data_IF_110657923380
#
_entry.id   IF_110657923380
#
_cell.length_a   1.000
_cell.length_b   1.000
_cell.length_c   1.000
_cell.angle_alpha   90.00
_cell.angle_beta   90.00
_cell.angle_gamma   90.00
#
_symmetry.space_group_name_H-M   'P 1'
#
loop_
_entity.id
_entity.type
_entity.pdbx_description
1 polymer ?
#
# COMPACT_ATOMS: atom_id res chain seq x y z
N UNK A 1 -27.17 17.36 -17.62
CA UNK A 1 -27.18 15.73 -16.59
C UNK A 1 -27.36 15.29 -15.54
N UNK A 2 -28.17 13.96 -15.25
CA UNK A 2 -28.82 14.13 -13.93
C UNK A 2 -26.76 13.69 -12.89
N UNK A 3 -26.95 14.01 -11.78
CA UNK A 3 -26.04 14.13 -10.75
C UNK A 3 -26.09 12.57 -10.80
N UNK A 4 -24.66 12.03 -10.81
CA UNK A 4 -24.62 10.54 -9.80
C UNK A 4 -24.84 10.54 -9.14
N UNK A 5 -26.02 10.12 -8.04
CA UNK A 5 -25.55 9.63 -6.44
C UNK A 5 -24.58 8.57 -6.22
N UNK A 6 -23.49 8.33 -5.19
CA UNK A 6 -23.24 7.42 -4.96
C UNK A 6 -24.42 6.76 -3.91
N UNK A 7 -24.26 6.04 -3.41
CA UNK A 7 -25.00 4.82 -2.47
C UNK A 7 -24.46 5.46 -1.13
N UNK A 8 -24.83 5.38 0.09
CA UNK A 8 -24.01 5.93 1.40
C UNK A 8 -23.15 4.88 1.68
N UNK A 9 -22.82 3.65 1.32
CA UNK A 9 -22.01 2.55 1.94
C UNK A 9 -20.39 3.27 0.62
N UNK A 10 -20.68 3.22 -0.29
CA UNK A 10 -19.83 3.84 -1.87
C UNK A 10 -19.43 5.56 -0.93
N UNK A 11 -20.26 6.38 -0.85
CA UNK A 11 -19.75 7.60 -0.13
C UNK A 11 -18.62 7.34 0.49
N UNK A 12 -18.94 6.57 2.02
CA UNK A 12 -17.78 6.36 3.28
C UNK A 12 -16.71 5.79 2.46
N UNK A 13 -17.06 4.65 1.36
CA UNK A 13 -15.73 3.51 1.10
C UNK A 13 -14.44 5.05 0.55
N UNK A 14 -15.55 5.99 -0.45
CA UNK A 14 -14.34 6.72 -1.55
C UNK A 14 -13.87 7.88 -0.85
N UNK A 15 -14.56 7.98 0.49
CA UNK A 15 -14.27 8.84 1.70
C UNK A 15 -13.03 8.92 2.30
N UNK A 16 -13.15 7.24 2.75
CA UNK A 16 -11.95 6.43 3.39
C UNK A 16 -10.47 6.19 2.32
N UNK A 17 -11.04 6.16 1.13
CA UNK A 17 -10.03 6.05 0.05
C UNK A 17 -8.63 6.65 0.19
N UNK A 18 -9.27 8.37 0.78
CA UNK A 18 -8.39 9.14 0.76
C UNK A 18 -7.17 8.94 1.54
N UNK A 19 -7.26 8.10 2.84
CA UNK A 19 -6.35 7.74 3.65
C UNK A 19 -5.19 7.04 2.94
N UNK A 20 -5.09 5.79 1.98
CA UNK A 20 -4.57 5.34 0.93
C UNK A 20 -3.34 6.48 0.55
N UNK A 21 -4.22 7.35 -0.31
CA UNK A 21 -3.72 8.63 -1.10
C UNK A 21 -2.30 9.80 -0.15
N UNK A 22 -3.02 9.73 1.68
CA UNK A 22 -2.23 10.22 2.14
C UNK A 22 -0.76 8.88 3.05
N UNK A 23 -1.51 7.75 2.92
CA UNK A 23 -0.30 6.74 3.32
C UNK A 23 0.75 6.60 2.43
N UNK A 24 0.80 6.87 0.61
CA UNK A 24 1.44 6.85 -0.39
C UNK A 24 2.22 8.07 0.25
N UNK A 25 1.52 9.46 0.09
CA UNK A 25 2.25 10.27 0.50
C UNK A 25 3.15 10.49 1.99
N UNK A 26 3.29 9.66 3.18
CA UNK A 26 3.37 9.26 4.32
C UNK A 26 4.70 8.22 3.75
N UNK A 27 4.52 7.39 2.79
CA UNK A 27 5.57 6.29 2.24
C UNK A 27 6.92 7.03 1.70
N UNK A 28 6.21 8.07 0.96
CA UNK A 28 7.10 8.58 0.01
C UNK A 28 8.04 9.68 0.67
N UNK A 29 7.80 10.20 2.04
CA UNK A 29 8.25 11.17 2.72
C UNK A 29 9.38 10.15 3.95
N UNK A 30 8.70 8.49 4.09
CA UNK A 30 9.07 8.01 5.25
C UNK A 30 10.23 6.85 4.66
N UNK A 31 9.74 6.32 3.82
CA UNK A 31 10.44 5.12 3.04
C UNK A 31 11.52 5.38 1.86
N UNK A 32 12.86 5.39 2.31
CA UNK A 32 14.14 5.36 1.76
C UNK A 32 14.53 7.01 0.88
N UNK A 33 13.49 7.07 -0.09
CA UNK A 33 13.78 8.56 -0.93
C UNK A 33 13.72 9.73 -0.33
N UNK A 34 14.04 9.90 0.83
CA UNK A 34 14.65 11.11 1.39
C UNK A 34 13.93 12.34 0.95
N UNK A 35 12.66 12.45 0.13
CA UNK A 35 11.81 13.47 0.02
C UNK A 35 12.17 14.67 0.90
N UNK A 36 12.88 15.20 1.62
CA UNK A 36 13.24 16.30 2.47
C UNK A 36 14.13 16.58 1.32
N UNK A 37 14.27 17.78 0.24
CA UNK A 37 15.52 18.02 -0.36
C UNK A 37 16.11 18.60 0.94
N UNK A 38 17.66 17.63 1.29
CA UNK A 38 18.17 19.34 2.38
C UNK A 38 19.13 19.78 1.25
N UNK A 39 18.93 19.70 0.44
CA UNK A 39 19.81 21.07 -0.73
C UNK A 39 19.54 21.24 -2.11
N UNK A 40 17.84 20.89 -2.32
CA UNK A 40 17.48 21.14 -3.89
C UNK A 40 17.00 22.88 -3.77
N UNK A 41 17.98 24.02 -4.47
CA UNK A 41 17.28 25.29 -4.44
C UNK A 41 17.20 25.95 -5.48
N UNK A 42 16.80 24.54 -6.88
CA UNK A 42 16.55 24.95 -8.29
C UNK A 42 14.86 24.41 -8.24
N UNK A 43 14.32 25.08 -8.87
CA UNK A 43 12.93 24.54 -9.57
C UNK A 43 13.04 23.46 -10.20
N UNK A 44 13.64 23.54 -11.26
CA UNK A 44 13.82 21.84 -12.14
C UNK A 44 14.11 21.25 -11.38
N UNK A 45 15.25 20.90 -10.38
CA UNK A 45 16.08 20.18 -9.48
C UNK A 45 14.54 19.28 -8.26
N UNK A 46 14.18 20.39 -8.15
CA UNK A 46 12.99 20.06 -7.40
C UNK A 46 11.97 19.52 -7.63
N UNK A 47 11.43 19.63 -9.16
CA UNK A 47 10.00 18.79 -9.81
C UNK A 47 10.91 17.19 -10.12
N UNK A 48 11.80 17.47 -10.58
CA UNK A 48 12.58 16.14 -11.28
C UNK A 48 13.01 14.86 -10.09
N UNK A 49 13.25 15.54 -8.97
CA UNK A 49 13.22 15.11 -7.78
C UNK A 49 12.13 14.56 -7.52
N UNK A 50 10.96 15.30 -7.26
CA UNK A 50 9.94 14.93 -6.73
C UNK A 50 9.20 13.56 -7.61
N UNK A 51 9.43 14.22 -8.98
CA UNK A 51 8.89 12.97 -10.28
C UNK A 51 9.72 11.94 -10.38
N UNK A 52 11.08 11.72 -9.74
CA UNK A 52 11.42 10.14 -9.60
C UNK A 52 11.02 9.45 -8.25
N UNK A 53 10.62 10.46 -7.44
CA UNK A 53 10.13 9.93 -5.88
C UNK A 53 8.63 9.05 -6.22
N UNK A 54 8.06 9.79 -6.69
CA UNK A 54 6.65 9.47 -7.12
C UNK A 54 6.89 8.12 -8.35
N UNK A 55 7.88 7.96 -9.05
CA UNK A 55 8.05 6.96 -9.86
C UNK A 55 8.56 6.20 -8.87
N UNK A 56 9.55 6.01 -7.81
CA UNK A 56 10.12 5.04 -7.32
C UNK A 56 8.79 4.07 -6.09
N UNK A 57 8.07 5.02 -5.63
CA UNK A 57 6.68 4.22 -5.13
C UNK A 57 5.82 4.21 -5.77
N UNK A 58 5.43 4.20 -7.29
CA UNK A 58 4.75 3.64 -8.40
C UNK A 58 5.21 2.15 -8.52
N UNK A 59 6.41 1.92 -8.56
CA UNK A 59 7.28 0.64 -9.01
C UNK A 59 7.63 -0.36 -7.59
N UNK A 60 7.38 0.81 -6.78
CA UNK A 60 7.93 -0.40 -5.25
C UNK A 60 6.35 -0.70 -4.94
N UNK A 61 4.98 0.07 -4.91
CA UNK A 61 3.68 -0.32 -5.22
C UNK A 61 3.42 -1.66 -5.76
N UNK A 62 3.88 -1.30 -7.38
CA UNK A 62 3.45 -2.80 -8.01
C UNK A 62 3.92 -3.85 -7.91
N UNK A 63 5.48 -3.34 -7.09
CA UNK A 63 6.36 -4.90 -6.67
C UNK A 63 5.88 -5.37 -5.49
N UNK A 64 5.25 -5.18 -4.54
CA UNK A 64 4.57 -5.35 -3.01
C UNK A 64 2.69 -5.90 -3.29
N UNK A 65 2.25 -5.26 -4.87
CA UNK A 65 1.54 -6.53 -5.27
C UNK A 65 1.39 -7.66 -5.97
N UNK A 66 2.29 -7.32 -6.76
CA UNK A 66 2.67 -8.69 -7.52
C UNK A 66 3.05 -9.62 -6.61
N UNK A 67 3.93 -9.28 -5.43
CA UNK A 67 4.54 -10.49 -4.28
C UNK A 67 3.94 -10.34 -2.82
N UNK A 68 2.10 -9.94 -2.97
CA UNK A 68 1.77 -10.04 -1.99
C UNK A 68 1.74 -11.02 -1.45
N UNK A 69 1.63 -12.58 -2.17
CA UNK A 69 1.42 -13.62 -1.61
C UNK A 69 2.78 -14.10 -0.65
N UNK A 70 4.08 -13.74 -0.82
CA UNK A 70 4.90 -13.78 -0.18
C UNK A 70 5.45 -12.78 0.51
N UNK A 71 4.10 -12.15 1.06
CA UNK A 71 4.33 -10.82 1.90
C UNK A 71 3.81 -11.19 3.16
N UNK A 72 3.44 -10.60 4.37
CA UNK A 72 2.61 -10.50 5.46
C UNK A 72 1.51 -9.17 4.75
N UNK A 73 0.88 -9.73 4.22
CA UNK A 73 -0.31 -8.79 3.45
C UNK A 73 -1.44 -10.18 2.92
N UNK A 74 -2.48 -9.47 3.45
CA UNK A 74 -3.58 -10.62 3.80
C UNK A 74 -4.17 -10.19 2.26
N UNK A 75 -4.45 -11.82 1.76
CA UNK A 75 -4.45 -11.68 -0.01
C UNK A 75 -6.19 -11.55 -0.11
N UNK A 76 -7.15 -11.49 1.01
CA UNK A 76 -8.61 -11.22 0.40
C UNK A 76 -8.78 -9.94 0.34
N UNK A 77 -8.88 -9.67 -0.68
CA UNK A 77 -8.98 -8.41 -1.23
C UNK A 77 -10.64 -8.39 -1.73
N UNK A 78 -11.05 -8.81 -1.81
CA UNK A 78 -12.56 -8.99 -2.13
C UNK A 78 -13.35 -8.89 -1.17
N UNK A 79 -13.16 -8.93 -0.42
CA UNK A 79 -14.11 -8.74 1.20
C UNK A 79 -14.06 -7.26 1.43
N UNK A 80 -12.63 -6.59 1.14
CA UNK A 80 -13.03 -4.87 1.10
C UNK A 80 -14.02 -3.95 0.30
N UNK A 81 -14.38 -4.63 -0.46
CA UNK A 81 -15.30 -4.07 -1.79
C UNK A 81 -17.11 -4.37 -0.69
N UNK A 82 -17.72 -5.48 -0.25
CA UNK A 82 -18.44 -5.83 0.19
C UNK A 82 -18.97 -5.91 2.19
N UNK A 83 -17.76 -5.60 2.54
CA UNK A 83 -17.90 -5.20 3.83
C UNK A 83 -18.07 -3.71 4.37
N UNK A 84 -18.74 -3.87 5.47
CA UNK A 84 -19.96 -2.30 6.16
C UNK A 84 -18.63 -1.60 6.37
N UNK A 85 -18.60 -0.13 5.49
CA UNK A 85 -17.31 0.43 5.40
C UNK A 85 -16.76 1.29 6.79
N UNK A 86 -17.95 1.10 7.88
CA UNK A 86 -17.66 1.85 9.05
C UNK A 86 -17.35 0.68 10.23
N UNK A 87 -17.62 -0.16 9.96
CA UNK A 87 -16.89 -1.57 11.24
C UNK A 87 -15.74 -1.81 10.75
N UNK A 88 -15.00 -1.96 12.23
CA UNK A 88 -13.61 -2.62 12.39
C UNK A 88 -12.95 -3.65 11.41
N UNK A 89 -11.87 -3.49 10.62
CA UNK A 89 -11.06 -3.81 9.59
C UNK A 89 -10.69 -5.55 10.24
N UNK A 90 -11.17 -6.60 9.57
CA UNK A 90 -10.89 -7.71 10.20
C UNK A 90 -9.95 -8.29 9.01
N UNK A 91 -9.11 -9.28 9.82
CA UNK A 91 -8.27 -10.14 9.04
C UNK A 91 -8.74 -11.05 8.21
N UNK A 92 -8.58 -11.87 7.27
CA UNK A 92 -8.85 -13.33 6.45
C UNK A 92 -8.50 -14.32 8.00
N UNK A 93 -8.86 -15.51 7.60
CA UNK A 93 -8.48 -16.76 8.53
C UNK A 93 -6.98 -16.79 7.98
N UNK A 94 -6.75 -16.91 6.30
CA UNK A 94 -5.25 -17.05 6.16
C UNK A 94 -4.31 -15.95 6.57
N UNK A 95 -4.50 -14.85 6.84
CA UNK A 95 -3.44 -14.18 7.07
C UNK A 95 -3.56 -14.24 8.55
N UNK A 96 -4.23 -14.69 9.34
CA UNK A 96 -3.89 -15.24 10.84
C UNK A 96 -3.03 -16.38 11.16
N UNK A 97 -3.26 -17.34 9.76
CA UNK A 97 -2.61 -18.47 10.05
C UNK A 97 -0.84 -17.66 9.42
N UNK A 98 -1.26 -16.84 8.16
CA UNK A 98 0.36 -16.42 8.00
C UNK A 98 1.23 -16.43 9.04
N UNK A 99 0.49 -15.20 9.66
CA UNK A 99 1.53 -14.28 11.10
C UNK A 99 1.06 -15.52 12.19
N UNK A 100 0.58 -16.59 12.17
CA UNK A 100 1.15 -17.29 13.29
C UNK A 100 2.63 -17.92 13.01
N UNK A 101 2.50 -18.93 12.03
CA UNK A 101 3.48 -19.94 11.17
C UNK A 101 4.37 -18.77 10.72
N UNK A 102 4.39 -18.02 10.14
CA UNK A 102 5.09 -17.08 9.45
C UNK A 102 6.36 -17.80 8.68
N UNK A 103 5.26 -18.86 7.93
CA UNK A 103 5.66 -19.82 6.85
C UNK A 103 4.79 -19.95 5.78
N UNK A 104 4.93 -20.07 4.20
CA UNK A 104 3.97 -20.16 3.63
C UNK A 104 3.72 -21.24 3.37
N UNK A 105 3.09 -21.69 2.10
CA UNK A 105 2.56 -23.35 2.05
C UNK A 105 3.96 -23.89 1.56
N UNK A 106 4.63 -23.92 0.93
CA UNK A 106 5.46 -24.22 0.46
C UNK A 106 6.66 -24.25 1.34
N UNK A 107 6.37 -23.67 2.85
CA UNK A 107 7.24 -24.16 3.84
C UNK A 107 8.61 -23.03 3.88
N UNK A 108 8.30 -22.34 2.91
CA UNK A 108 9.29 -21.15 2.90
C UNK A 108 9.12 -20.25 4.27
N UNK A 109 9.52 -19.07 4.08
CA UNK A 109 9.70 -17.72 5.24
C UNK A 109 8.54 -16.98 4.53
N UNK A 110 7.73 -16.28 4.93
CA UNK A 110 6.62 -15.43 4.78
C UNK A 110 7.97 -13.83 4.96
N UNK A 111 8.02 -12.66 4.10
CA UNK A 111 9.17 -11.90 4.22
C UNK A 111 8.02 -10.62 4.28
N UNK A 112 8.80 -9.91 5.05
CA UNK A 112 8.74 -8.05 4.78
C UNK A 112 8.89 -7.59 3.10
N UNK A 113 8.46 -6.67 3.00
CA UNK A 113 9.19 -6.01 1.45
C UNK A 113 10.78 -6.25 1.87
N UNK A 114 11.20 -5.37 2.69
CA UNK A 114 12.26 -5.15 2.95
C UNK A 114 13.51 -6.42 3.14
N UNK A 115 12.95 -7.31 3.58
CA UNK A 115 13.57 -8.72 3.69
C UNK A 115 13.73 -9.28 2.58
N UNK A 116 12.53 -9.39 1.69
CA UNK A 116 12.35 -10.02 0.45
C UNK A 116 13.62 -9.30 -0.24
N UNK A 117 13.83 -7.91 -0.28
CA UNK A 117 14.95 -7.50 -1.32
C UNK A 117 16.09 -7.92 -0.87
N UNK A 118 16.40 -8.30 0.39
CA UNK A 118 17.38 -8.41 0.94
C UNK A 118 17.97 -10.26 0.43
N UNK A 119 17.09 -10.82 0.26
CA UNK A 119 16.89 -12.32 0.07
C UNK A 119 17.13 -12.62 -1.73
N UNK A 120 16.95 -11.57 -2.37
CA UNK A 120 17.02 -11.57 -3.75
C UNK A 120 18.49 -11.52 -4.33
#
# INVERSE_FOLDING_TARGET
MPKKQLGTADAVRSYKGLCEVERAFRSLKTVDLKIRPIHHRLEDRVRAHIFLCMLAYYVEWHMREAWRELLFADEDLEAKNDRDPVAPAQRSPQALEKIAERTLEDGSTVHSFRTLLQDL
#
